data_IF_933915552742
#
_entry.id   IF_933915552742
#
_cell.length_a   1.000
_cell.length_b   1.000
_cell.length_c   1.000
_cell.angle_alpha   90.00
_cell.angle_beta   90.00
_cell.angle_gamma   90.00
#
_symmetry.space_group_name_H-M   'P 1'
#
loop_
_entity.id
_entity.type
_entity.pdbx_description
1 polymer ?
#
# COMPACT_ATOMS: atom_id res chain seq x y z
N UNK A 1 22.72 -52.13 3.64
CA UNK A 1 24.10 -51.44 4.26
C UNK A 1 25.66 -50.05 3.95
N UNK A 2 25.71 -49.96 4.57
CA UNK A 2 26.30 -48.50 5.07
C UNK A 2 25.87 -46.82 4.53
N UNK A 3 26.22 -46.01 5.40
CA UNK A 3 26.56 -45.70 6.86
C UNK A 3 26.69 -43.90 7.13
N UNK A 4 25.75 -43.83 8.14
CA UNK A 4 25.82 -42.77 9.20
C UNK A 4 26.73 -41.86 9.04
N UNK A 5 26.93 -40.95 8.84
CA UNK A 5 28.10 -40.04 9.68
C UNK A 5 27.19 -38.78 9.65
N UNK A 6 27.21 -38.29 11.20
CA UNK A 6 26.88 -36.99 12.08
C UNK A 6 28.12 -36.79 11.86
N UNK A 7 27.86 -34.96 11.75
CA UNK A 7 29.19 -34.36 12.23
C UNK A 7 28.36 -33.42 13.34
N UNK A 8 28.14 -33.31 14.71
CA UNK A 8 28.13 -32.04 15.69
C UNK A 8 29.04 -31.32 15.75
N UNK A 9 29.35 -30.04 15.40
CA UNK A 9 29.76 -29.06 16.01
C UNK A 9 29.64 -28.55 17.15
N UNK A 10 29.83 -28.68 18.36
CA UNK A 10 29.88 -28.11 19.53
C UNK A 10 30.88 -27.08 19.74
N UNK A 11 30.55 -25.70 20.11
CA UNK A 11 30.81 -24.59 20.21
C UNK A 11 31.30 -24.77 21.95
N UNK A 12 32.01 -24.93 22.74
CA UNK A 12 32.20 -24.50 24.02
C UNK A 12 33.04 -23.19 24.50
N UNK A 13 32.26 -23.04 25.45
CA UNK A 13 32.50 -21.67 26.00
C UNK A 13 33.76 -22.30 26.79
N UNK A 14 34.58 -21.23 26.87
CA UNK A 14 35.37 -21.04 28.21
C UNK A 14 35.49 -19.51 28.51
N UNK A 15 35.47 -19.56 29.75
CA UNK A 15 35.62 -19.09 30.80
C UNK A 15 37.11 -18.91 31.62
N UNK A 16 38.05 -18.43 31.24
CA UNK A 16 39.27 -18.27 32.96
C UNK A 16 40.02 -16.79 32.27
N UNK A 17 39.79 -15.88 33.10
CA UNK A 17 41.25 -14.63 33.14
C UNK A 17 40.65 -13.57 34.20
N UNK A 18 40.76 -14.24 35.67
CA UNK A 18 41.14 -13.14 37.24
C UNK A 18 42.45 -13.34 36.69
N UNK A 19 42.81 -11.53 36.91
CA UNK A 19 43.99 -10.93 37.23
C UNK A 19 43.59 -10.13 38.19
N UNK A 20 44.61 -10.87 39.11
CA UNK A 20 44.47 -9.61 40.58
C UNK A 20 46.00 -8.56 40.41
N UNK A 21 45.09 -7.24 40.40
CA UNK A 21 46.25 -6.16 40.72
C UNK A 21 46.48 -5.60 41.90
N UNK A 22 47.88 -5.66 41.90
CA UNK A 22 47.89 -5.04 43.48
C UNK A 22 48.00 -3.72 43.76
N UNK A 23 47.46 -3.28 45.07
CA UNK A 23 47.26 -2.05 45.60
C UNK A 23 48.68 -1.31 45.47
N UNK A 24 48.80 -0.16 45.06
CA UNK A 24 49.95 0.49 44.71
C UNK A 24 49.03 1.95 45.58
N UNK A 25 50.17 2.91 46.48
CA UNK A 25 49.34 3.68 47.13
C UNK A 25 49.68 5.03 46.27
N UNK A 26 48.65 5.90 47.03
CA UNK A 26 47.57 7.26 46.48
C UNK A 26 48.86 8.38 46.50
N UNK A 27 49.08 9.32 45.62
CA UNK A 27 48.79 10.47 45.54
C UNK A 27 48.08 11.62 45.69
N UNK A 28 48.06 11.81 46.85
CA UNK A 28 46.84 13.77 47.19
C UNK A 28 46.05 14.15 46.00
N UNK A 29 44.49 13.91 46.47
CA UNK A 29 43.50 15.18 46.19
C UNK A 29 44.26 16.20 45.01
N UNK A 30 43.83 16.24 44.08
CA UNK A 30 43.70 17.67 42.90
C UNK A 30 42.22 17.39 43.11
N UNK A 31 41.62 18.61 43.45
CA UNK A 31 39.99 18.84 43.94
C UNK A 31 39.54 19.27 42.33
N UNK A 32 39.30 17.93 41.68
CA UNK A 32 38.33 18.09 40.08
C UNK A 32 37.03 18.67 40.12
N UNK A 33 37.08 19.97 39.62
CA UNK A 33 35.54 20.08 39.65
C UNK A 33 34.58 19.46 39.08
N UNK A 34 33.43 18.78 39.57
CA UNK A 34 32.65 18.19 39.10
C UNK A 34 32.04 18.64 37.56
N UNK A 35 31.85 17.90 36.54
CA UNK A 35 31.41 18.53 35.21
C UNK A 35 30.04 19.09 35.31
N UNK A 36 30.21 20.54 35.07
CA UNK A 36 28.85 21.00 34.72
C UNK A 36 28.21 20.79 34.10
N UNK A 37 27.10 19.54 34.21
CA UNK A 37 25.96 19.10 33.00
C UNK A 37 25.59 20.27 32.90
N UNK A 38 26.33 20.61 31.13
CA UNK A 38 25.20 21.63 30.66
C UNK A 38 23.63 20.90 30.61
N UNK A 39 23.22 21.95 30.76
CA UNK A 39 21.48 21.62 30.98
C UNK A 39 21.21 22.35 29.49
N UNK A 40 20.76 20.94 28.68
CA UNK A 40 20.25 20.77 27.26
C UNK A 40 19.06 21.20 27.73
N UNK A 41 18.97 22.68 27.02
CA UNK A 41 18.05 23.33 26.84
C UNK A 41 16.74 22.39 25.81
N UNK A 42 15.68 22.42 25.67
CA UNK A 42 15.52 21.30 24.70
C UNK A 42 14.65 22.52 23.60
N UNK A 43 15.47 21.89 22.35
CA UNK A 43 15.70 23.02 21.54
C UNK A 43 14.17 23.26 20.75
N UNK A 44 13.20 22.70 21.70
CA UNK A 44 11.45 23.18 21.33
C UNK A 44 11.16 23.94 22.11
N UNK A 45 10.42 24.99 22.24
CA UNK A 45 9.93 26.34 22.71
C UNK A 45 8.45 25.61 23.45
N UNK A 46 8.88 25.03 24.19
CA UNK A 46 7.11 24.30 24.77
C UNK A 46 6.40 25.60 24.95
N UNK A 47 5.17 24.91 23.58
CA UNK A 47 3.74 25.97 24.33
C UNK A 47 3.10 26.36 25.58
N UNK A 48 3.28 27.07 26.31
CA UNK A 48 2.65 26.94 27.57
C UNK A 48 1.15 26.38 27.26
N UNK A 49 0.82 25.11 28.21
CA UNK A 49 -0.57 24.67 27.73
C UNK A 49 -1.31 25.06 28.90
N UNK A 50 -2.41 26.23 28.91
CA UNK A 50 -3.09 26.73 30.06
C UNK A 50 -3.35 25.80 30.91
N UNK A 51 -3.61 25.63 32.10
CA UNK A 51 -3.69 23.83 32.69
C UNK A 51 -5.05 23.68 32.60
N UNK A 52 -6.30 24.71 32.03
CA UNK A 52 -7.74 23.82 32.13
C UNK A 52 -7.55 23.17 30.29
N UNK A 53 -6.90 23.36 29.71
CA UNK A 53 -6.20 22.20 28.53
C UNK A 53 -5.11 20.98 29.23
N UNK A 54 -4.77 21.43 29.90
CA UNK A 54 -3.92 20.03 30.20
C UNK A 54 -4.95 18.99 31.30
N UNK A 55 -6.05 19.47 32.04
CA UNK A 55 -6.68 18.72 32.13
C UNK A 55 -7.56 17.59 31.09
N UNK A 56 -7.87 18.51 30.15
CA UNK A 56 -8.56 17.95 29.28
C UNK A 56 -7.36 16.60 28.56
N UNK A 57 -6.24 16.80 28.41
CA UNK A 57 -5.02 16.00 27.69
C UNK A 57 -4.87 15.08 28.57
N UNK A 58 -4.80 15.27 30.08
CA UNK A 58 -4.97 14.40 30.86
C UNK A 58 -6.13 13.62 31.11
N UNK A 59 -7.34 14.24 30.80
CA UNK A 59 -8.73 12.58 30.62
C UNK A 59 -8.12 11.81 29.30
N UNK A 60 -7.92 12.64 28.04
CA UNK A 60 -7.76 11.26 27.45
C UNK A 60 -6.87 10.57 27.63
N UNK A 61 -5.61 11.19 27.86
CA UNK A 61 -4.66 9.52 28.75
C UNK A 61 -5.23 8.45 29.44
N UNK A 62 -5.73 8.89 30.77
CA UNK A 62 -6.44 7.64 31.41
C UNK A 62 -7.71 7.27 30.45
N UNK A 63 -8.19 7.94 30.33
CA UNK A 63 -9.53 7.15 28.94
C UNK A 63 -8.71 6.21 28.31
N UNK A 64 -7.83 6.59 27.40
CA UNK A 64 -6.82 5.72 26.46
C UNK A 64 -6.27 4.31 27.68
N UNK A 65 -5.58 4.62 28.49
CA UNK A 65 -5.25 3.55 29.61
C UNK A 65 -6.55 2.81 29.91
N UNK A 66 -7.32 3.23 30.52
CA UNK A 66 -8.27 2.51 30.65
C UNK A 66 -9.38 1.80 29.87
N UNK A 67 -9.13 1.83 28.65
CA UNK A 67 -9.72 1.04 26.80
C UNK A 67 -10.91 1.53 26.63
N UNK A 68 -11.32 2.91 27.18
CA UNK A 68 -11.85 3.60 26.97
C UNK A 68 -11.97 4.76 25.80
N UNK A 69 -11.60 4.09 24.48
CA UNK A 69 -11.57 4.71 23.36
C UNK A 69 -12.16 5.91 22.97
N UNK A 70 -13.24 5.90 22.84
CA UNK A 70 -14.32 6.92 22.68
C UNK A 70 -14.46 7.73 23.55
N UNK A 71 -14.29 7.66 24.60
CA UNK A 71 -13.85 8.71 25.63
C UNK A 71 -12.77 9.68 25.09
N UNK A 72 -11.86 8.62 24.89
CA UNK A 72 -10.10 8.99 24.75
C UNK A 72 -10.39 9.70 23.59
N UNK A 73 -11.10 9.39 22.93
CA UNK A 73 -10.97 10.43 21.16
C UNK A 73 -11.86 11.91 21.44
N UNK A 74 -12.44 12.07 22.36
CA UNK A 74 -13.56 12.74 22.73
C UNK A 74 -12.97 14.47 23.26
N UNK A 75 -12.11 13.22 24.10
CA UNK A 75 -11.30 14.22 25.00
C UNK A 75 -10.12 14.45 24.08
N UNK A 76 -9.62 13.99 23.30
CA UNK A 76 -8.31 14.40 22.22
C UNK A 76 -8.86 15.53 21.33
N UNK A 77 -10.18 15.10 20.67
CA UNK A 77 -10.98 15.93 19.87
C UNK A 77 -11.34 17.34 20.55
N UNK A 78 -11.73 17.22 21.58
CA UNK A 78 -11.79 18.96 22.41
C UNK A 78 -10.39 19.44 22.52
N UNK A 79 -9.49 18.95 23.02
CA UNK A 79 -7.98 19.38 23.00
C UNK A 79 -8.18 19.70 22.39
N UNK A 80 -7.65 19.46 20.79
CA UNK A 80 -6.92 19.74 19.96
C UNK A 80 -8.25 21.08 19.03
N UNK A 81 -9.25 21.40 19.51
CA UNK A 81 -10.27 22.50 19.45
C UNK A 81 -9.67 23.55 19.99
N UNK A 82 -8.60 23.25 20.91
CA UNK A 82 -8.84 24.26 22.00
C UNK A 82 -7.55 25.00 21.85
N UNK A 83 -6.70 23.73 21.65
CA UNK A 83 -4.91 23.79 21.39
C UNK A 83 -4.40 23.81 20.08
N UNK A 84 -4.23 24.73 19.25
CA UNK A 84 -3.57 24.75 17.86
C UNK A 84 -2.69 24.18 17.54
N UNK A 85 -2.08 23.04 18.27
CA UNK A 85 -1.25 22.07 18.13
C UNK A 85 -1.46 20.80 17.11
N UNK A 86 -0.76 20.29 15.68
CA UNK A 86 -0.68 19.48 14.91
C UNK A 86 -0.57 17.92 15.54
N UNK A 87 0.18 18.17 16.61
CA UNK A 87 0.43 17.18 17.01
C UNK A 87 -0.85 16.53 17.30
N UNK A 88 -1.48 17.17 18.49
CA UNK A 88 -2.78 16.91 19.46
C UNK A 88 -3.64 16.39 18.82
N UNK A 89 -3.98 16.91 17.22
CA UNK A 89 -5.12 16.55 15.96
C UNK A 89 -4.41 15.07 15.35
N UNK A 90 -3.30 15.06 14.97
CA UNK A 90 -2.93 14.28 14.52
C UNK A 90 -3.04 12.47 15.64
N UNK A 91 -2.85 13.10 16.72
CA UNK A 91 -3.42 11.82 17.48
C UNK A 91 -4.61 11.66 17.79
N UNK A 92 -5.50 12.34 17.72
CA UNK A 92 -6.76 11.75 17.82
C UNK A 92 -7.12 11.33 16.36
N UNK A 93 -6.69 12.16 15.75
CA UNK A 93 -6.72 11.21 13.82
C UNK A 93 -6.39 9.99 13.99
N UNK A 94 -5.43 9.67 14.70
CA UNK A 94 -4.67 8.09 14.19
C UNK A 94 -6.07 7.57 15.32
N UNK A 95 -6.56 8.00 16.53
CA UNK A 95 -7.02 7.00 17.44
C UNK A 95 -8.61 7.22 16.68
N UNK A 96 -9.17 7.62 16.20
CA UNK A 96 -9.88 7.69 15.12
C UNK A 96 -10.33 6.44 14.52
N UNK A 97 -8.81 6.59 13.60
CA UNK A 97 -8.62 5.88 12.35
C UNK A 97 -8.65 4.17 13.24
N UNK A 98 -8.03 3.76 14.41
CA UNK A 98 -7.96 2.75 14.79
C UNK A 98 -9.04 2.36 15.41
N UNK A 99 -10.16 3.09 16.56
CA UNK A 99 -11.38 2.64 16.51
C UNK A 99 -12.56 2.96 15.18
N UNK A 100 -12.46 2.92 14.03
CA UNK A 100 -12.61 2.95 12.80
C UNK A 100 -13.92 4.07 12.68
N UNK A 101 -13.61 5.21 13.36
CA UNK A 101 -15.02 6.11 13.48
C UNK A 101 -14.39 7.60 12.07
N UNK A 102 -15.08 7.12 11.03
CA UNK A 102 -15.02 7.79 9.75
C UNK A 102 -15.41 9.26 10.05
N UNK A 103 -16.14 9.98 10.51
CA UNK A 103 -16.85 11.18 10.73
C UNK A 103 -15.44 11.75 11.39
N UNK A 104 -15.13 11.01 12.35
CA UNK A 104 -14.10 11.55 13.71
C UNK A 104 -12.53 11.51 12.39
N UNK A 105 -12.36 10.82 12.13
CA UNK A 105 -11.61 10.76 11.12
C UNK A 105 -11.17 11.41 10.31
N UNK A 106 -12.07 12.12 9.38
CA UNK A 106 -12.13 12.88 8.53
C UNK A 106 -12.33 14.66 9.13
N UNK A 107 -12.80 14.76 10.18
CA UNK A 107 -12.74 16.22 11.05
C UNK A 107 -11.25 16.49 11.63
N UNK A 108 -11.24 15.13 12.12
CA UNK A 108 -9.56 15.76 12.28
C UNK A 108 -7.83 15.79 11.43
N UNK A 109 -8.98 14.74 10.32
CA UNK A 109 -7.33 15.12 8.90
C UNK A 109 -7.47 16.31 8.69
N UNK A 110 -9.26 17.43 8.32
CA UNK A 110 -9.28 18.68 8.20
C UNK A 110 -8.37 19.50 9.50
N UNK A 111 -8.54 19.20 10.34
CA UNK A 111 -7.73 19.71 11.67
C UNK A 111 -6.54 19.75 11.59
N UNK A 112 -5.78 18.93 11.00
CA UNK A 112 -3.77 18.18 10.79
C UNK A 112 -3.99 19.22 9.93
N UNK A 113 -4.65 18.92 8.27
CA UNK A 113 -4.17 19.48 7.01
C UNK A 113 -4.35 21.63 7.20
N UNK A 114 -5.21 21.81 8.50
CA UNK A 114 -5.38 22.87 8.21
C UNK A 114 -4.37 23.85 9.29
N UNK A 115 -3.81 23.00 10.59
CA UNK A 115 -2.81 23.27 11.57
C UNK A 115 -1.04 23.12 10.75
N UNK A 116 -0.84 22.16 9.91
CA UNK A 116 -0.13 21.83 9.38
C UNK A 116 -0.30 21.23 8.00
N UNK A 117 0.36 22.34 6.73
CA UNK A 117 -0.48 22.29 5.46
C UNK A 117 0.62 21.14 5.02
N UNK A 118 1.73 21.37 5.15
CA UNK A 118 2.97 20.31 5.09
C UNK A 118 2.30 18.70 5.19
N UNK A 119 1.68 18.39 6.43
CA UNK A 119 0.92 17.04 6.03
C UNK A 119 0.17 16.50 5.15
N UNK A 120 0.71 16.25 4.06
CA UNK A 120 0.02 15.68 3.24
C UNK A 120 -1.11 14.05 3.14
N UNK A 121 -0.60 13.75 4.34
CA UNK A 121 -1.09 12.21 4.16
C UNK A 121 -3.09 12.35 4.73
N UNK A 122 -2.81 13.89 6.08
CA UNK A 122 -4.26 14.38 6.41
C UNK A 122 -4.87 14.91 5.43
N UNK A 123 -4.53 15.20 4.25
CA UNK A 123 -4.90 16.11 3.37
C UNK A 123 -5.60 14.92 2.62
N UNK A 124 -4.78 14.02 1.95
CA UNK A 124 -4.34 12.97 0.92
C UNK A 124 -5.85 11.81 1.54
N UNK A 125 -6.45 11.87 3.37
CA UNK A 125 -7.56 11.63 3.65
C UNK A 125 -8.62 12.10 3.68
N UNK A 126 -8.18 13.63 4.06
CA UNK A 126 -9.71 14.41 3.41
C UNK A 126 -10.13 14.67 1.96
N UNK A 127 -9.34 14.77 0.93
CA UNK A 127 -9.56 14.76 -0.29
C UNK A 127 -10.33 13.33 -0.73
N UNK A 128 -10.31 12.10 0.20
CA UNK A 128 -10.44 11.17 -0.58
C UNK A 128 -11.99 11.02 -0.03
N UNK A 129 -12.06 11.53 1.30
CA UNK A 129 -13.74 11.18 1.66
C UNK A 129 -14.05 12.26 0.96
N UNK A 130 -13.99 13.45 0.65
CA UNK A 130 -15.24 14.34 0.08
C UNK A 130 -14.72 14.00 -1.57
N UNK A 131 -13.96 13.04 -1.98
CA UNK A 131 -14.38 12.57 -3.51
C UNK A 131 -15.21 11.36 -2.80
N UNK A 132 -15.59 10.42 -2.23
CA UNK A 132 -16.49 9.62 -2.12
C UNK A 132 -17.73 9.69 -1.39
N UNK A 133 -17.73 11.31 -0.95
CA UNK A 133 -18.90 11.79 -0.28
C UNK A 133 -19.60 12.22 -1.66
N UNK A 134 -19.35 12.76 -2.70
CA UNK A 134 -19.09 13.44 -4.36
C UNK A 134 -18.83 14.92 -3.72
N UNK A 135 -18.46 15.88 -2.53
CA UNK A 135 -18.42 17.06 -2.34
C UNK A 135 -16.86 17.15 -3.23
N UNK A 136 -17.20 17.63 -4.24
CA UNK A 136 -16.15 17.93 -5.34
C UNK A 136 -15.10 19.49 -4.86
N UNK A 137 -16.03 20.49 -4.52
CA UNK A 137 -15.29 21.44 -3.84
C UNK A 137 -14.44 21.12 -2.82
N UNK A 138 -14.65 21.06 -1.93
CA UNK A 138 -13.61 20.34 -1.02
C UNK A 138 -12.53 18.97 -1.35
N UNK A 139 -13.09 18.40 -1.82
CA UNK A 139 -11.92 17.57 -2.83
C UNK A 139 -11.16 18.03 -3.19
N UNK A 140 -11.32 18.88 -4.40
CA UNK A 140 -10.36 19.87 -4.91
C UNK A 140 -9.53 20.88 -4.22
N UNK A 141 -9.84 21.24 -3.27
CA UNK A 141 -9.16 22.12 -1.97
C UNK A 141 -8.35 21.21 -1.33
N UNK A 142 -8.88 20.15 -0.90
CA UNK A 142 -7.67 19.20 -0.10
C UNK A 142 -6.72 18.31 -1.43
N UNK A 143 -7.10 18.25 -2.24
CA UNK A 143 -6.61 17.28 -3.17
C UNK A 143 -5.13 18.22 -3.42
N UNK A 144 -5.07 19.83 -3.61
CA UNK A 144 -3.97 21.01 -4.12
C UNK A 144 -3.39 20.70 -2.54
N UNK A 145 -3.62 20.73 -1.70
CA UNK A 145 -2.52 20.95 -0.06
C UNK A 145 -1.90 19.11 -0.43
N UNK A 146 -2.65 18.17 -0.71
CA UNK A 146 -2.29 16.73 -0.66
C UNK A 146 -1.02 16.85 -1.80
N UNK A 147 -1.31 17.09 -3.04
CA UNK A 147 -0.12 17.92 -4.16
C UNK A 147 0.79 18.64 -3.78
N UNK A 148 0.76 19.68 -3.09
CA UNK A 148 1.73 20.70 -2.71
C UNK A 148 2.34 20.15 -1.41
N UNK A 149 1.79 19.51 -0.84
CA UNK A 149 2.87 18.34 -0.51
C UNK A 149 3.55 17.19 -0.34
N UNK A 150 3.45 16.99 -1.58
CA UNK A 150 4.41 15.65 -2.66
C UNK A 150 3.63 14.24 -1.94
N UNK A 151 2.34 14.24 -1.23
CA UNK A 151 1.80 13.33 -1.04
C UNK A 151 1.16 12.06 -2.15
N UNK A 152 1.25 11.13 -2.09
CA UNK A 152 0.75 9.78 -2.91
C UNK A 152 -0.69 10.35 -3.16
N UNK A 153 -1.29 11.38 -3.56
CA UNK A 153 -2.95 11.02 -3.94
C UNK A 153 -3.36 10.20 -4.98
N UNK A 154 -4.18 9.79 -5.07
CA UNK A 154 -4.48 9.14 -6.64
C UNK A 154 -6.21 10.10 -7.45
N UNK A 155 -5.59 11.02 -7.74
CA UNK A 155 -7.03 11.55 -8.38
C UNK A 155 -8.00 11.01 -9.12
N UNK A 156 -7.40 9.57 -10.22
CA UNK A 156 -7.67 8.79 -10.92
C UNK A 156 -8.84 7.69 -10.12
N UNK A 157 -8.65 7.98 -8.81
CA UNK A 157 -9.88 6.98 -7.72
C UNK A 157 -11.16 7.46 -8.02
N UNK A 158 -11.29 8.69 -8.18
CA UNK A 158 -12.76 9.89 -8.86
C UNK A 158 -13.27 9.06 -9.82
N UNK A 159 -12.61 8.35 -10.78
CA UNK A 159 -13.23 7.50 -11.95
C UNK A 159 -13.78 6.49 -11.41
N UNK A 160 -13.72 5.58 -10.75
CA UNK A 160 -13.89 3.87 -10.21
C UNK A 160 -15.10 3.94 -10.23
N UNK A 161 -16.43 4.51 -10.06
CA UNK A 161 -17.76 4.50 -10.53
C UNK A 161 -18.56 5.69 -11.51
N UNK A 162 -17.03 6.14 -12.56
CA UNK A 162 -17.91 7.05 -13.11
C UNK A 162 -19.06 6.90 -13.91
N UNK A 163 -19.14 6.04 -15.00
CA UNK A 163 -20.56 5.78 -15.53
C UNK A 163 -21.94 5.50 -15.04
N UNK A 164 -21.40 5.13 -13.65
CA UNK A 164 -22.68 5.35 -12.80
C UNK A 164 -23.20 6.47 -12.37
N UNK A 165 -22.64 7.66 -12.17
CA UNK A 165 -22.63 8.47 -11.36
C UNK A 165 -23.50 9.57 -12.28
N UNK A 166 -24.37 10.76 -11.71
CA UNK A 166 -25.20 11.69 -12.34
C UNK A 166 -24.63 12.58 -12.93
N UNK A 167 -25.22 12.93 -13.89
CA UNK A 167 -24.05 13.46 -15.34
C UNK A 167 -23.70 15.08 -14.30
N UNK A 168 -24.28 15.46 -13.15
CA UNK A 168 -23.75 16.70 -12.46
C UNK A 168 -22.57 16.33 -11.94
N UNK A 169 -22.64 15.11 -11.01
CA UNK A 169 -21.42 14.14 -10.34
C UNK A 169 -20.32 14.34 -11.65
N UNK A 170 -20.51 13.56 -12.89
CA UNK A 170 -19.48 13.97 -13.91
C UNK A 170 -19.00 15.11 -14.46
N UNK A 171 -19.76 15.62 -14.30
CA UNK A 171 -19.65 17.15 -14.88
C UNK A 171 -18.52 17.88 -13.45
N UNK A 172 -18.62 17.47 -12.27
CA UNK A 172 -17.56 18.56 -11.01
C UNK A 172 -16.67 17.38 -11.17
N UNK A 173 -16.22 16.37 -11.48
CA UNK A 173 -15.40 15.10 -11.48
C UNK A 173 -14.84 15.43 -12.51
N UNK A 174 -15.06 16.19 -13.94
CA UNK A 174 -14.05 16.64 -14.91
C UNK A 174 -13.54 17.59 -14.46
N UNK A 175 -14.11 18.83 -14.04
CA UNK A 175 -13.74 19.90 -13.50
C UNK A 175 -12.70 19.92 -12.73
N UNK A 176 -13.06 18.96 -11.69
CA UNK A 176 -11.77 18.83 -10.36
C UNK A 176 -10.44 18.52 -11.27
N UNK A 177 -10.77 17.51 -11.99
CA UNK A 177 -9.27 16.91 -12.71
C UNK A 177 -9.00 17.54 -13.65
N UNK A 178 -9.48 18.56 -14.76
CA UNK A 178 -9.50 19.72 -15.31
C UNK A 178 -9.01 20.65 -14.11
N UNK A 179 -8.98 21.00 -13.28
CA UNK A 179 -8.49 22.15 -12.74
C UNK A 179 -6.95 21.33 -11.87
N UNK A 180 -7.12 20.58 -11.48
CA UNK A 180 -5.38 19.74 -10.77
C UNK A 180 -3.98 19.51 -12.06
N UNK A 181 -4.69 19.37 -13.69
CA UNK A 181 -4.31 19.59 -14.12
C UNK A 181 -3.79 20.65 -14.89
N UNK A 182 -4.32 21.71 -14.95
CA UNK A 182 -3.99 23.32 -14.93
C UNK A 182 -3.22 23.54 -13.98
N UNK A 183 -3.11 23.19 -13.00
CA UNK A 183 -2.55 23.91 -11.59
C UNK A 183 -0.96 23.03 -11.94
N UNK A 184 -1.50 21.69 -11.47
CA UNK A 184 -0.05 20.47 -12.00
C UNK A 184 -0.01 19.75 -13.03
N UNK A 185 0.55 20.39 -14.38
CA UNK A 185 0.52 20.38 -15.39
C UNK A 185 1.86 19.51 -15.76
N UNK A 186 2.58 19.04 -14.98
CA UNK A 186 3.75 18.30 -15.52
C UNK A 186 3.88 17.32 -14.16
N UNK A 187 2.91 16.85 -13.40
CA UNK A 187 2.98 15.69 -12.30
C UNK A 187 1.79 14.71 -13.08
N UNK A 188 2.55 13.52 -13.15
CA UNK A 188 2.28 12.45 -13.38
C UNK A 188 0.89 11.79 -13.09
N UNK A 189 0.35 12.25 -11.79
CA UNK A 189 -0.91 11.89 -11.08
C UNK A 189 -1.74 12.41 -11.79
N UNK A 190 -1.63 13.85 -11.84
CA UNK A 190 -2.82 14.63 -12.90
C UNK A 190 -2.85 14.25 -14.17
N UNK A 191 -1.77 13.76 -14.98
CA UNK A 191 -1.83 13.32 -16.35
C UNK A 191 -2.51 12.44 -16.38
N UNK A 192 -2.11 11.36 -15.56
CA UNK A 192 -2.86 9.92 -15.62
C UNK A 192 -4.20 10.22 -15.37
N UNK A 193 -4.67 10.95 -14.43
CA UNK A 193 -6.41 10.77 -14.09
C UNK A 193 -6.66 11.26 -15.17
N UNK A 194 -6.56 12.46 -16.13
CA UNK A 194 -6.72 12.98 -17.04
C UNK A 194 -6.33 12.18 -18.59
N UNK A 195 -5.81 11.44 -18.54
CA UNK A 195 -5.77 10.40 -19.57
C UNK A 195 -7.13 9.37 -19.64
N UNK A 196 -7.09 8.96 -17.99
CA UNK A 196 -8.42 7.94 -18.03
C UNK A 196 -9.63 8.16 -18.08
N UNK A 197 -9.74 10.05 -18.07
CA UNK A 197 -10.78 10.13 -17.93
C UNK A 197 -11.21 10.35 -19.55
N UNK A 198 -10.16 10.74 -20.72
CA UNK A 198 -10.61 11.18 -21.49
C UNK A 198 -11.01 9.68 -22.75
N UNK A 199 -10.01 8.66 -22.46
CA UNK A 199 -10.24 7.01 -22.67
C UNK A 199 -11.67 6.84 -22.36
N UNK A 200 -12.36 6.59 -21.14
CA UNK A 200 -13.40 6.50 -20.91
C UNK A 200 -14.96 7.43 -21.45
N UNK A 201 -14.53 8.57 -21.96
CA UNK A 201 -15.09 9.72 -22.87
C UNK A 201 -14.93 9.15 -24.21
N UNK A 202 -14.26 7.91 -24.36
CA UNK A 202 -13.86 7.87 -25.94
C UNK A 202 -12.80 8.33 -27.04
N UNK A 203 -12.57 9.58 -26.65
CA UNK A 203 -11.58 10.68 -26.28
C UNK A 203 -9.76 9.96 -26.93
N UNK A 204 -9.61 8.76 -27.35
CA UNK A 204 -8.51 8.21 -27.34
C UNK A 204 -7.12 8.92 -27.74
N UNK A 205 -7.51 9.62 -28.42
CA UNK A 205 -6.66 10.31 -29.33
C UNK A 205 -5.66 11.53 -28.24
N UNK A 206 -6.62 12.20 -27.48
CA UNK A 206 -6.26 12.89 -26.76
C UNK A 206 -5.36 12.49 -25.17
N UNK A 207 -6.44 11.13 -24.95
CA UNK A 207 -5.44 9.92 -24.22
C UNK A 207 -4.41 9.29 -24.12
N UNK A 208 -3.62 9.18 -25.66
CA UNK A 208 -2.41 8.59 -25.81
C UNK A 208 -1.74 10.23 -25.67
N UNK A 209 -2.23 11.51 -25.95
CA UNK A 209 -1.42 12.81 -26.14
C UNK A 209 -1.36 13.09 -24.20
N UNK A 210 -1.81 12.76 -23.79
CA UNK A 210 -1.59 12.47 -22.36
C UNK A 210 -0.94 12.08 -21.54
N UNK A 211 -0.83 10.49 -21.90
CA UNK A 211 0.05 9.41 -21.74
C UNK A 211 1.62 9.73 -22.33
N UNK A 212 1.49 10.20 -22.99
CA UNK A 212 3.01 10.71 -24.20
C UNK A 212 3.67 11.52 -23.04
N UNK A 213 2.86 12.59 -22.68
CA UNK A 213 3.30 13.67 -21.65
C UNK A 213 3.76 13.19 -20.18
N UNK A 214 2.78 12.28 -19.74
CA UNK A 214 3.08 11.79 -18.66
C UNK A 214 4.73 11.10 -19.37
N UNK A 215 4.77 9.93 -20.32
CA UNK A 215 5.81 8.94 -19.87
C UNK A 215 6.91 10.08 -20.47
N UNK A 216 7.11 11.02 -20.51
CA UNK A 216 8.46 12.18 -20.32
C UNK A 216 9.22 12.43 -18.90
N UNK A 217 8.03 12.30 -18.14
CA UNK A 217 7.74 12.45 -16.22
C UNK A 217 8.54 11.43 -16.06
N UNK A 218 7.43 10.44 -16.54
CA UNK A 218 7.79 8.63 -15.87
C UNK A 218 7.68 8.08 -16.47
N UNK A 219 8.75 7.85 -17.31
CA UNK A 219 8.81 6.67 -18.87
C UNK A 219 8.01 5.40 -18.95
N UNK A 220 8.25 4.70 -17.50
CA UNK A 220 7.39 3.67 -16.96
C UNK A 220 6.76 3.45 -16.28
N UNK A 221 5.55 4.48 -16.28
CA UNK A 221 4.50 4.67 -15.59
C UNK A 221 3.43 3.29 -15.54
N UNK A 222 3.46 2.73 -14.55
CA UNK A 222 2.83 0.96 -14.72
C UNK A 222 1.43 1.15 -15.21
N UNK A 223 -0.04 2.47 -14.57
CA UNK A 223 -1.07 2.75 -14.73
C UNK A 223 -0.98 2.97 -16.36
N UNK A 224 -0.07 3.93 -16.16
CA UNK A 224 -0.05 4.48 -17.90
C UNK A 224 0.17 3.65 -19.14
N UNK A 225 1.21 2.85 -18.33
CA UNK A 225 1.25 1.65 -19.98
C UNK A 225 0.28 0.80 -20.00
N UNK A 226 -0.57 0.45 -18.93
CA UNK A 226 -1.50 -0.82 -19.08
C UNK A 226 -2.77 -0.12 -19.44
N UNK A 227 -3.38 1.74 -19.66
CA UNK A 227 -3.93 2.00 -20.20
C UNK A 227 -3.98 2.38 -21.71
N UNK A 228 -2.53 2.59 -21.87
CA UNK A 228 -1.95 3.12 -23.57
C UNK A 228 -1.97 1.62 -24.16
N UNK A 229 -2.02 0.61 -23.41
CA UNK A 229 -1.64 -1.00 -23.90
C UNK A 229 -3.01 -1.37 -24.33
N UNK A 230 -3.99 -1.14 -23.56
CA UNK A 230 -5.59 -1.03 -23.58
C UNK A 230 -6.24 -0.49 -24.60
N UNK A 231 -5.83 1.14 -24.96
CA UNK A 231 -6.28 1.55 -25.79
C UNK A 231 -5.73 1.76 -27.42
N UNK A 232 -4.29 0.73 -27.32
CA UNK A 232 -3.97 0.21 -28.57
C UNK A 232 -4.71 -0.98 -28.62
N UNK A 233 -4.58 -1.74 -27.90
CA UNK A 233 -5.56 -2.86 -27.69
C UNK A 233 -6.79 -2.97 -28.73
N UNK A 234 -7.33 -2.14 -28.18
CA UNK A 234 -8.88 -1.58 -28.27
C UNK A 234 -8.76 -1.07 -29.96
N UNK A 235 -8.07 -0.35 -30.55
CA UNK A 235 -7.70 0.18 -31.94
C UNK A 235 -7.35 -1.35 -33.26
N UNK A 236 -7.10 -1.99 -32.32
CA UNK A 236 -6.22 -3.51 -33.20
C UNK A 236 -4.87 -3.06 -33.43
N UNK A 237 -4.00 -2.60 -32.60
CA UNK A 237 -2.68 -1.80 -33.23
C UNK A 237 -1.90 -3.37 -33.07
N UNK A 238 -1.28 -3.47 -34.35
CA UNK A 238 -0.58 -4.83 -34.16
C UNK A 238 0.79 -4.64 -32.92
N UNK A 239 1.05 -3.38 -33.12
CA UNK A 239 2.75 -3.21 -31.87
C UNK A 239 1.54 -2.71 -30.48
N UNK A 240 0.32 -2.93 -29.92
CA UNK A 240 -0.30 -2.51 -28.51
C UNK A 240 0.66 -2.95 -27.78
N UNK A 241 1.06 -3.90 -27.56
CA UNK A 241 2.05 -4.56 -26.49
C UNK A 241 3.44 -4.26 -26.50
N UNK A 242 3.84 -3.66 -27.25
CA UNK A 242 4.95 -2.98 -27.31
C UNK A 242 5.60 -1.60 -26.14
N UNK A 243 4.85 -1.28 -25.64
CA UNK A 243 5.22 -0.62 -24.70
C UNK A 243 5.01 -1.10 -23.17
N UNK A 244 3.84 -1.99 -22.92
CA UNK A 244 3.90 -2.87 -21.75
C UNK A 244 5.45 -3.81 -21.92
N UNK A 245 5.71 -4.32 -22.97
CA UNK A 245 7.29 -5.40 -22.86
C UNK A 245 8.17 -4.55 -22.82
N UNK A 246 8.28 -3.20 -23.69
CA UNK A 246 9.42 -2.44 -23.02
C UNK A 246 9.20 -2.21 -21.63
N UNK A 247 8.11 -1.62 -21.13
CA UNK A 247 8.73 -1.74 -19.18
C UNK A 247 8.56 -2.39 -18.86
N UNK A 248 7.74 -3.44 -18.75
CA UNK A 248 8.73 -5.15 -18.35
C UNK A 248 9.85 -5.48 -18.03
N UNK A 249 11.09 -5.28 -19.25
CA UNK A 249 11.95 -5.35 -19.62
C UNK A 249 12.97 -4.38 -18.95
N UNK A 250 12.40 -3.19 -19.02
CA UNK A 250 13.26 -2.04 -18.05
C UNK A 250 12.82 -2.23 -16.45
N UNK A 251 11.90 -2.38 -16.18
CA UNK A 251 11.42 -2.72 -14.87
C UNK A 251 11.30 -3.96 -14.32
N UNK A 252 11.50 -4.39 -14.59
CA UNK A 252 10.82 -5.92 -14.31
C UNK A 252 9.51 -6.06 -13.16
N UNK A 253 8.69 -5.18 -13.71
CA UNK A 253 7.59 -5.33 -12.80
C UNK A 253 6.51 -6.28 -13.03
N UNK A 254 6.07 -6.95 -11.64
CA UNK A 254 5.23 -8.26 -11.54
C UNK A 254 4.31 -7.90 -11.68
N UNK A 255 3.48 -6.62 -11.81
CA UNK A 255 2.41 -6.27 -11.83
C UNK A 255 2.29 -6.40 -13.30
N UNK A 256 2.49 -5.60 -14.18
CA UNK A 256 3.00 -5.60 -15.85
C UNK A 256 2.75 -6.94 -16.20
N UNK A 257 4.13 -7.36 -15.78
CA UNK A 257 4.15 -9.32 -16.09
C UNK A 257 2.80 -9.74 -16.14
N UNK A 258 2.17 -9.61 -14.82
CA UNK A 258 1.13 -10.60 -14.47
C UNK A 258 -0.37 -10.00 -15.53
N UNK A 259 -0.53 -8.41 -15.66
CA UNK A 259 -1.41 -8.33 -16.67
C UNK A 259 -1.11 -8.99 -18.15
N UNK A 260 0.33 -8.85 -18.61
CA UNK A 260 0.74 -9.59 -20.04
C UNK A 260 0.40 -10.57 -19.93
N UNK A 261 0.72 -11.78 -19.01
CA UNK A 261 0.37 -13.14 -18.47
C UNK A 261 -1.31 -13.17 -18.98
N UNK A 262 -2.00 -12.22 -18.04
CA UNK A 262 -3.19 -12.45 -18.30
C UNK A 262 -4.27 -12.38 -19.44
N UNK A 263 -3.45 -11.44 -20.71
CA UNK A 263 -4.15 -11.08 -21.40
C UNK A 263 -3.37 -12.46 -22.66
N UNK A 264 -2.53 -12.78 -22.34
CA UNK A 264 -2.25 -14.13 -23.17
C UNK A 264 -2.95 -15.06 -22.68
N UNK A 265 -3.50 -15.37 -21.77
CA UNK A 265 -4.56 -16.48 -21.60
C UNK A 265 -5.71 -15.98 -22.26
N UNK A 266 -6.74 -14.59 -22.45
CA UNK A 266 -7.16 -14.35 -23.04
C UNK A 266 -7.26 -14.85 -24.84
N UNK A 267 -5.98 -14.97 -24.87
CA UNK A 267 -5.61 -15.26 -26.49
C UNK A 267 -5.41 -17.06 -26.89
N UNK A 268 -5.48 -17.41 -25.58
CA UNK A 268 -5.29 -18.78 -25.62
C UNK A 268 -4.16 -19.42 -25.55
N UNK A 269 -2.88 -18.39 -25.86
CA UNK A 269 -1.37 -18.35 -26.20
C UNK A 269 -0.71 -19.16 -24.55
N UNK A 270 -1.47 -20.19 -24.51
CA UNK A 270 -1.10 -21.07 -22.79
C UNK A 270 0.69 -20.85 -22.60
N UNK A 271 1.24 -21.39 -23.87
CA UNK A 271 2.55 -21.57 -23.62
C UNK A 271 3.75 -20.02 -23.09
N UNK A 272 3.18 -19.24 -23.79
CA UNK A 272 3.66 -17.91 -23.46
C UNK A 272 3.57 -17.09 -22.11
N UNK A 273 1.99 -17.29 -21.97
CA UNK A 273 1.40 -17.38 -20.60
C UNK A 273 1.82 -17.93 -19.29
N UNK A 274 2.35 -19.09 -19.45
CA UNK A 274 3.13 -20.16 -19.11
C UNK A 274 5.14 -19.55 -18.40
N UNK A 275 5.48 -19.29 -19.46
CA UNK A 275 6.86 -18.13 -19.43
C UNK A 275 6.76 -17.20 -18.39
N UNK A 276 5.35 -16.05 -18.54
CA UNK A 276 5.93 -15.13 -17.74
C UNK A 276 5.33 -15.61 -16.05
N UNK A 277 4.30 -16.35 -16.10
CA UNK A 277 4.35 -17.05 -14.75
C UNK A 277 5.32 -17.50 -13.80
N UNK A 278 6.07 -18.69 -14.72
CA UNK A 278 7.20 -19.30 -14.83
C UNK A 278 8.04 -17.99 -13.56
N UNK A 279 8.22 -16.91 -14.63
CA UNK A 279 8.96 -15.78 -13.85
C UNK A 279 8.33 -15.57 -12.34
N UNK A 280 7.23 -14.54 -12.60
CA UNK A 280 6.26 -14.73 -10.93
C UNK A 280 6.25 -15.28 -10.20
N UNK A 281 6.22 -16.49 -10.43
CA UNK A 281 6.32 -17.94 -9.05
C UNK A 281 7.87 -17.66 -8.52
N UNK A 282 8.75 -17.92 -9.23
CA UNK A 282 10.34 -17.76 -8.97
C UNK A 282 10.53 -16.89 -8.15
N UNK A 283 9.98 -15.73 -7.93
CA UNK A 283 10.37 -14.32 -7.10
C UNK A 283 9.58 -14.92 -5.80
N UNK A 284 10.54 -15.05 -4.59
CA UNK A 284 10.09 -15.09 -3.21
C UNK A 284 8.76 -14.50 -2.86
N UNK A 285 8.74 -13.13 -3.15
CA UNK A 285 7.86 -12.22 -2.75
C UNK A 285 6.02 -12.12 -3.72
N UNK A 286 6.65 -13.65 -4.54
CA UNK A 286 5.42 -13.84 -5.32
C UNK A 286 3.78 -14.13 -4.19
N UNK A 287 2.83 -13.14 -5.11
CA UNK A 287 1.74 -13.10 -4.55
C UNK A 287 0.84 -14.41 -4.73
N UNK A 288 -0.21 -14.76 -3.71
CA UNK A 288 -1.32 -15.82 -4.18
C UNK A 288 -1.76 -16.22 -5.32
N UNK A 289 -2.38 -14.61 -6.02
CA UNK A 289 -2.79 -14.70 -7.10
C UNK A 289 -2.10 -15.01 -8.39
N UNK A 290 -0.46 -14.75 -8.21
CA UNK A 290 0.49 -15.33 -9.05
C UNK A 290 0.67 -17.32 -8.96
N UNK A 291 0.19 -17.38 -7.63
CA UNK A 291 0.68 -18.50 -7.17
C UNK A 291 -0.39 -19.60 -7.30
N UNK A 292 -2.09 -18.89 -7.61
CA UNK A 292 -2.75 -19.74 -8.01
C UNK A 292 -3.28 -19.43 -9.47
N UNK A 293 -2.99 -18.35 -10.45
CA UNK A 293 -2.93 -18.22 -11.64
C UNK A 293 -1.83 -19.17 -12.57
N UNK A 294 -0.93 -19.72 -11.82
CA UNK A 294 0.43 -20.22 -12.22
C UNK A 294 -0.29 -21.70 -11.73
N UNK A 295 -0.72 -22.54 -10.81
CA UNK A 295 -1.45 -23.11 -11.00
C UNK A 295 -2.63 -23.69 -11.97
N UNK A 296 -3.57 -22.56 -12.11
CA UNK A 296 -4.86 -22.89 -12.74
C UNK A 296 -4.08 -23.05 -14.07
N UNK A 297 -3.33 -22.32 -14.63
CA UNK A 297 -2.28 -22.60 -16.31
C UNK A 297 -1.83 -24.45 -16.06
N UNK A 298 -0.86 -24.37 -15.31
CA UNK A 298 -0.55 -25.73 -14.76
C UNK A 298 -1.47 -26.65 -14.95
N UNK A 299 -2.40 -26.92 -14.06
CA UNK A 299 -3.78 -27.86 -14.66
C UNK A 299 -4.61 -27.57 -16.29
N UNK A 300 -4.50 -26.67 -16.93
CA UNK A 300 -4.76 -26.26 -18.18
C UNK A 300 -4.04 -27.44 -19.08
N UNK A 301 -2.60 -27.29 -18.90
CA UNK A 301 -1.74 -28.09 -19.35
C UNK A 301 -1.12 -29.08 -18.91
N UNK A 302 -2.26 -30.14 -17.92
CA UNK A 302 -1.87 -31.27 -17.49
C UNK A 302 -0.50 -31.64 -16.79
N UNK A 303 -0.20 -30.24 -15.91
CA UNK A 303 1.64 -29.93 -15.15
C UNK A 303 0.75 -30.53 -14.36
N UNK A 304 0.02 -31.13 -13.26
CA UNK A 304 -0.87 -31.10 -12.30
C UNK A 304 0.24 -31.25 -11.28
N UNK A 305 1.30 -32.02 -11.06
CA UNK A 305 2.53 -31.77 -9.87
C UNK A 305 3.09 -30.44 -9.89
N UNK A 306 2.94 -29.66 -10.68
CA UNK A 306 3.87 -28.12 -10.73
C UNK A 306 2.41 -27.50 -9.90
N UNK A 307 1.55 -27.67 -10.07
CA UNK A 307 -0.16 -27.10 -9.95
C UNK A 307 0.19 -26.97 -8.24
N UNK A 308 0.32 -28.56 -7.85
CA UNK A 308 0.04 -28.82 -6.21
C UNK A 308 1.37 -27.86 -5.62
N UNK A 309 2.50 -27.92 -6.23
CA UNK A 309 3.51 -26.82 -5.39
C UNK A 309 3.48 -25.42 -5.29
N UNK A 310 2.69 -25.10 -6.28
CA UNK A 310 2.41 -23.59 -6.33
C UNK A 310 0.95 -23.11 -5.36
N UNK A 311 0.28 -24.32 -5.04
CA UNK A 311 -1.03 -23.90 -4.47
C UNK A 311 -0.76 -24.82 -3.12
N UNK A 312 0.05 -25.23 -2.72
CA UNK A 312 0.48 -25.56 -1.62
C UNK A 312 1.34 -24.15 -0.94
N UNK A 313 2.21 -23.69 -2.16
CA UNK A 313 2.86 -22.41 -1.44
C UNK A 313 1.22 -21.18 -1.17
N UNK A 314 0.59 -21.75 -1.99
CA UNK A 314 -0.60 -20.60 -1.90
C UNK A 314 -1.43 -20.23 -0.55
N UNK A 315 -1.66 -21.72 -0.60
CA UNK A 315 -2.18 -22.47 1.06
C UNK A 315 -1.42 -21.83 2.20
N UNK A 316 0.00 -21.76 2.26
CA UNK A 316 1.00 -21.34 3.39
C UNK A 316 0.62 -19.77 3.55
N UNK A 317 -0.01 -19.17 3.14
CA UNK A 317 0.08 -17.65 3.19
C UNK A 317 -1.36 -17.28 4.18
N UNK A 318 -2.12 -18.89 3.85
CA UNK A 318 -3.63 -18.31 4.21
C UNK A 318 -4.60 -17.62 3.88
N UNK A 319 -4.29 -16.92 2.57
CA UNK A 319 -4.96 -16.03 1.93
C UNK A 319 -5.53 -16.98 1.27
N UNK A 320 -6.85 -16.61 0.36
CA UNK A 320 -8.36 -16.94 -0.96
C UNK A 320 -7.75 -18.96 -0.86
N UNK A 321 -7.63 -19.21 0.72
CA UNK A 321 -7.94 -21.11 1.20
C UNK A 321 -8.89 -21.52 0.51
N UNK A 322 -10.15 -21.15 -0.18
CA UNK A 322 -11.30 -22.15 -0.54
C UNK A 322 -11.27 -22.18 -1.89
N UNK A 323 -10.20 -21.01 -2.96
CA UNK A 323 -9.63 -21.16 -4.13
C UNK A 323 -8.66 -22.26 -4.26
N UNK A 324 -7.49 -22.00 -3.66
CA UNK A 324 -6.21 -22.65 -3.69
C UNK A 324 -7.25 -24.16 -3.49
N UNK A 325 -7.34 -24.17 -2.00
CA UNK A 325 -8.14 -26.05 -2.18
C UNK A 325 -9.01 -26.31 -3.53
N UNK A 326 -9.89 -25.89 -4.21
CA UNK A 326 -10.65 -25.76 -4.80
C UNK A 326 -9.88 -26.47 -5.97
N UNK A 327 -8.69 -25.48 -6.68
CA UNK A 327 -8.48 -25.63 -7.31
C UNK A 327 -7.18 -27.32 -7.45
N UNK A 328 -6.66 -27.28 -6.26
CA UNK A 328 -5.99 -28.31 -5.34
C UNK A 328 -6.37 -29.52 -5.67
N UNK A 329 -7.84 -29.70 -5.35
CA UNK A 329 -8.90 -30.70 -6.00
C UNK A 329 -8.77 -31.15 -6.84
N UNK A 330 -9.17 -30.04 -8.35
CA UNK A 330 -8.87 -30.12 -9.29
C UNK A 330 -7.46 -31.26 -10.18
N UNK A 331 -6.69 -30.49 -9.38
CA UNK A 331 -5.17 -30.86 -9.53
C UNK A 331 -4.83 -32.46 -9.49
N UNK A 332 -5.52 -33.15 -7.87
CA UNK A 332 -5.73 -34.13 -7.69
C UNK A 332 -6.11 -35.00 -8.26
N UNK A 333 -7.37 -34.66 -9.11
CA UNK A 333 -8.07 -35.53 -9.59
C UNK A 333 -7.69 -35.82 -10.92
N UNK A 334 -6.60 -35.32 -11.56
CA UNK A 334 -6.06 -35.25 -12.64
C UNK A 334 -4.98 -36.51 -12.63
N UNK A 335 -4.60 -36.40 -11.38
CA UNK A 335 -3.50 -37.24 -10.89
C UNK A 335 -4.48 -38.80 -10.43
N UNK A 336 -5.48 -39.10 -10.55
CA UNK A 336 -6.19 -39.99 -9.84
C UNK A 336 -6.47 -40.13 -8.16
N UNK A 337 -5.96 -39.23 -7.79
CA UNK A 337 -5.84 -39.02 -6.16
C UNK A 337 -7.08 -38.83 -5.79
N UNK A 338 -8.54 -39.65 -5.95
CA UNK A 338 -9.49 -38.77 -5.62
C UNK A 338 -9.80 -39.20 -4.10
N UNK A 339 -8.98 -39.66 -3.22
CA UNK A 339 -9.07 -39.68 -1.54
C UNK A 339 -8.82 -38.22 -1.43
N UNK A 340 -7.34 -37.64 -1.16
CA UNK A 340 -6.89 -36.63 -0.86
C UNK A 340 -7.56 -35.14 -2.07
N UNK A 341 -8.12 -35.27 -2.98
CA UNK A 341 -9.32 -34.67 -3.82
C UNK A 341 -10.85 -34.22 -2.70
N UNK A 342 -11.11 -35.12 -2.57
CA UNK A 342 -12.16 -35.09 -1.35
C UNK A 342 -11.71 -34.59 -0.35
N UNK A 343 -10.23 -35.04 0.23
CA UNK A 343 -10.06 -34.37 1.53
C UNK A 343 -10.23 -32.73 1.31
N UNK A 344 -9.60 -32.32 0.04
CA UNK A 344 -9.53 -30.75 -0.44
C UNK A 344 -10.37 -30.05 -0.45
N UNK A 345 -11.43 -30.82 -1.30
CA UNK A 345 -12.62 -30.46 -1.57
C UNK A 345 -13.54 -30.02 -0.02
N UNK A 346 -13.65 -31.19 1.03
CA UNK A 346 -14.13 -30.87 2.29
C UNK A 346 -13.21 -29.73 3.27
N UNK A 347 -12.26 -29.36 2.97
CA UNK A 347 -12.04 -27.69 3.72
C UNK A 347 -12.44 -26.94 2.23
N UNK A 348 -12.92 -26.53 1.41
CA UNK A 348 -13.32 -25.75 0.99
C UNK A 348 -14.74 -24.90 1.95
N UNK A 349 -14.52 -24.08 2.37
CA UNK A 349 -15.55 -23.21 3.21
C UNK A 349 -16.96 -22.79 2.41
N UNK A 350 -18.18 -22.74 2.87
CA UNK A 350 -18.75 -22.30 2.49
C UNK A 350 -18.67 -20.68 2.38
N UNK A 351 -18.97 -20.59 0.34
CA UNK A 351 -18.90 -19.20 0.09
C UNK A 351 -19.40 -18.01 0.96
N UNK A 352 -18.75 -17.19 0.92
CA UNK A 352 -19.26 -16.11 2.57
C UNK A 352 -19.51 -14.72 1.40
#
# INVERSE_FOLDING_TARGET
MRSLHYIIVLFALTLSGCASVDLAESPSKTEQAAPTVAKVEPSHPYADIPGEHLSTLLQAEFAIRERNLDAGLMHLMAASQAIPDPAIARRALQLAQYIRNPDASLEMAIRVSDLDPSDGSAATLAAAVFIERGDIARALTYSRRAFDAGSDINPAALLNNYGGQSPETQIATRNLLEALESDYPDDARSLFAIALLEWRQGNSDVAVTKLDKLFTIEAFHERGTLLLTEILSQANDPDAFDPLLKAIEATNSSLLRYQYARYLLGKQKLTEAKAQFDVLVADPAATVDHLIGAAVLDIELSNSESALLHLDRALSSGQRVSDAQFFKALALIQLNDVSSALNALGAVGPST
#
